data_IF_790221005957
#
_entry.id   IF_790221005957
#
_cell.length_a   1.000
_cell.length_b   1.000
_cell.length_c   1.000
_cell.angle_alpha   90.00
_cell.angle_beta   90.00
_cell.angle_gamma   90.00
#
_symmetry.space_group_name_H-M   'P 1'
#
loop_
_entity.id
_entity.type
_entity.pdbx_description
1 polymer ?
#
# COMPACT_ATOMS: atom_id res chain seq x y z
N UNK A 1 36.41 25.91 58.93
CA UNK A 1 36.16 26.68 57.58
C UNK A 1 35.94 25.12 57.18
N UNK A 2 34.92 24.99 56.59
CA UNK A 2 34.65 23.78 56.32
C UNK A 2 35.28 24.11 54.50
N UNK A 3 35.72 23.79 54.07
CA UNK A 3 35.79 23.34 51.94
C UNK A 3 34.83 23.41 51.74
N UNK A 4 34.73 24.38 50.40
CA UNK A 4 33.56 24.62 49.39
C UNK A 4 33.68 22.87 48.81
N UNK A 5 33.35 22.09 48.57
CA UNK A 5 33.23 21.23 47.73
C UNK A 5 32.94 21.23 45.96
N UNK A 6 33.39 21.64 45.02
CA UNK A 6 33.42 21.83 43.77
C UNK A 6 32.14 21.13 43.34
N UNK A 7 31.19 21.55 42.61
CA UNK A 7 29.94 21.49 41.84
C UNK A 7 30.79 20.45 40.65
N UNK A 8 30.25 19.27 40.70
CA UNK A 8 30.56 18.49 39.08
C UNK A 8 29.89 19.15 38.07
N UNK A 9 30.41 19.59 36.67
CA UNK A 9 29.65 19.82 35.57
C UNK A 9 28.58 19.35 35.19
N UNK A 10 27.54 19.71 35.09
CA UNK A 10 26.49 19.55 34.59
C UNK A 10 26.62 18.75 32.87
N UNK A 11 25.89 17.61 33.19
CA UNK A 11 26.07 16.94 31.46
C UNK A 11 25.17 17.75 30.26
N UNK A 12 25.98 17.91 29.28
CA UNK A 12 25.70 19.15 28.19
C UNK A 12 24.01 18.07 28.37
N UNK A 13 23.56 19.53 27.55
CA UNK A 13 21.90 18.99 26.81
C UNK A 13 21.73 17.41 25.74
N UNK A 14 21.11 17.06 25.70
CA UNK A 14 21.22 15.83 24.98
C UNK A 14 21.13 16.71 23.30
N UNK A 15 22.17 16.33 22.23
CA UNK A 15 21.58 16.89 20.92
C UNK A 15 20.56 15.96 20.38
N UNK A 16 19.60 16.96 19.36
CA UNK A 16 18.17 16.32 19.32
C UNK A 16 18.00 17.34 17.57
N UNK A 17 16.93 16.74 17.28
CA UNK A 17 16.43 17.27 15.97
C UNK A 17 15.97 18.79 15.58
N UNK A 18 15.83 19.35 17.20
CA UNK A 18 15.36 20.56 16.78
C UNK A 18 16.81 21.21 16.83
N UNK A 19 18.41 21.03 17.42
CA UNK A 19 19.87 21.22 17.21
C UNK A 19 19.73 21.02 15.53
N UNK A 20 19.72 19.86 15.14
CA UNK A 20 19.71 19.73 13.53
C UNK A 20 18.78 20.80 12.88
N UNK A 21 18.08 21.04 13.00
CA UNK A 21 17.16 22.11 12.34
C UNK A 21 17.57 23.14 12.28
N UNK A 22 17.89 23.88 13.56
CA UNK A 22 18.49 24.90 13.81
C UNK A 22 20.31 25.27 13.38
N UNK A 23 21.14 24.32 12.80
CA UNK A 23 22.26 24.29 12.32
C UNK A 23 21.58 23.97 11.02
N UNK A 24 21.04 23.92 10.32
CA UNK A 24 20.40 24.36 8.83
C UNK A 24 19.58 24.96 8.21
N UNK A 25 18.87 25.82 9.12
CA UNK A 25 18.22 26.77 8.79
C UNK A 25 19.54 27.94 8.71
N UNK A 26 20.30 28.01 10.07
CA UNK A 26 21.29 29.16 10.22
C UNK A 26 22.47 29.06 8.50
N UNK A 27 22.33 27.71 8.37
CA UNK A 27 23.19 27.88 6.93
C UNK A 27 22.48 28.17 5.41
N UNK A 28 20.80 27.96 5.99
CA UNK A 28 20.40 29.03 5.21
C UNK A 28 20.00 27.81 3.72
N UNK A 29 19.91 28.33 2.10
CA UNK A 29 19.52 27.64 1.30
C UNK A 29 17.80 27.33 0.95
N UNK A 30 16.71 27.97 1.02
CA UNK A 30 15.76 27.65 0.85
C UNK A 30 14.94 27.82 -0.38
N UNK A 31 15.73 27.72 -1.50
CA UNK A 31 15.30 28.41 -2.69
C UNK A 31 15.58 26.88 -3.44
N UNK A 32 15.58 25.55 -3.60
CA UNK A 32 15.56 24.49 -4.16
C UNK A 32 15.27 23.54 -3.91
N UNK A 33 14.99 22.13 -5.15
CA UNK A 33 14.62 21.24 -5.04
C UNK A 33 15.27 20.79 -4.08
N UNK A 34 14.84 20.52 -2.82
CA UNK A 34 15.94 20.07 -1.63
C UNK A 34 15.87 20.32 -0.46
N UNK A 35 15.13 21.47 -0.53
CA UNK A 35 15.11 21.76 1.07
C UNK A 35 15.19 21.45 1.84
N UNK A 36 16.39 21.24 3.07
CA UNK A 36 16.26 20.88 4.25
C UNK A 36 16.00 21.25 6.04
N UNK A 37 15.04 22.34 5.76
CA UNK A 37 14.25 23.18 6.53
C UNK A 37 13.28 23.12 6.64
N UNK A 38 12.28 23.34 7.70
CA UNK A 38 11.25 23.37 7.37
C UNK A 38 10.35 22.28 7.14
N UNK A 39 10.69 21.03 7.49
CA UNK A 39 10.56 19.60 7.61
C UNK A 39 9.90 19.12 9.11
N UNK A 40 9.26 18.17 9.16
CA UNK A 40 8.95 17.38 10.33
C UNK A 40 9.99 16.35 10.46
N UNK A 41 10.31 15.86 12.08
CA UNK A 41 11.38 15.03 11.93
C UNK A 41 11.31 13.61 10.66
N UNK A 42 10.01 13.02 11.32
CA UNK A 42 9.44 11.78 10.17
C UNK A 42 9.75 12.50 8.40
N UNK A 43 9.39 13.26 8.33
CA UNK A 43 9.21 13.62 6.50
C UNK A 43 11.01 14.00 6.27
N UNK A 44 11.95 14.81 6.86
CA UNK A 44 12.96 14.73 6.96
C UNK A 44 13.75 13.21 6.78
N UNK A 45 13.35 12.54 8.16
CA UNK A 45 13.92 11.19 7.40
C UNK A 45 13.57 9.95 6.57
N UNK A 46 13.05 10.66 6.05
CA UNK A 46 12.41 10.04 4.74
C UNK A 46 12.86 10.83 3.54
N UNK A 47 13.13 11.82 3.30
CA UNK A 47 13.84 12.40 2.19
C UNK A 47 14.81 11.66 1.81
N UNK A 48 14.70 12.36 0.17
CA UNK A 48 15.49 11.55 -0.92
C UNK A 48 16.16 12.91 -1.58
N UNK A 49 17.21 12.60 -2.20
CA UNK A 49 18.05 13.07 -2.87
C UNK A 49 18.18 12.98 -4.24
N UNK A 50 17.58 12.96 -5.05
CA UNK A 50 18.23 12.20 -6.46
C UNK A 50 17.94 10.83 -6.49
N UNK A 51 17.20 10.07 -5.57
CA UNK A 51 17.08 8.84 -5.52
C UNK A 51 17.65 7.82 -3.96
N UNK A 52 18.36 9.07 -3.95
CA UNK A 52 19.42 8.92 -2.83
C UNK A 52 18.74 9.13 -1.26
N UNK A 53 19.13 8.15 -0.19
CA UNK A 53 18.29 8.58 1.09
C UNK A 53 19.29 9.41 1.31
N UNK A 54 18.11 10.77 2.65
CA UNK A 54 19.32 11.56 3.02
C UNK A 54 19.95 11.23 4.12
N UNK A 55 19.07 10.53 5.15
CA UNK A 55 19.48 9.49 6.06
C UNK A 55 19.51 8.35 5.41
N UNK A 56 20.95 7.75 5.46
CA UNK A 56 20.91 6.15 5.35
C UNK A 56 20.07 5.14 6.44
N UNK A 57 19.60 4.22 5.20
CA UNK A 57 18.63 2.91 6.32
C UNK A 57 19.78 2.23 7.53
N UNK A 58 19.18 1.74 8.22
CA UNK A 58 19.52 0.97 9.73
C UNK A 58 20.66 0.07 8.37
N UNK A 59 21.81 -0.47 8.96
CA UNK A 59 22.20 -1.54 8.12
C UNK A 59 21.99 -2.93 8.73
N UNK A 60 21.35 -3.89 8.44
CA UNK A 60 20.87 -5.21 8.99
C UNK A 60 22.46 -6.19 8.71
N UNK A 61 23.07 -6.61 9.95
CA UNK A 61 23.87 -7.06 10.07
C UNK A 61 23.82 -9.16 9.86
N UNK A 62 24.66 -9.86 9.23
CA UNK A 62 24.31 -11.14 9.25
C UNK A 62 23.66 -11.71 10.30
N UNK A 63 23.47 -11.47 11.61
CA UNK A 63 22.94 -11.54 12.63
C UNK A 63 21.56 -11.35 13.00
N UNK A 64 20.92 -10.48 11.86
CA UNK A 64 19.86 -9.02 12.28
C UNK A 64 19.58 -8.80 13.30
N UNK A 65 20.75 -8.15 13.67
CA UNK A 65 20.81 -6.82 14.59
C UNK A 65 20.97 -5.64 13.64
N UNK A 66 20.19 -4.71 13.71
CA UNK A 66 20.11 -3.16 13.12
C UNK A 66 21.37 -2.57 13.51
N UNK A 67 22.17 -2.78 12.71
CA UNK A 67 23.60 -1.51 12.95
C UNK A 67 23.34 -0.12 12.39
N UNK A 68 23.84 0.48 13.43
CA UNK A 68 24.14 2.17 12.74
C UNK A 68 25.14 2.70 12.94
N UNK A 69 26.46 1.42 12.79
CA UNK A 69 27.57 1.99 12.96
C UNK A 69 27.94 2.57 11.36
N UNK A 70 28.40 3.46 10.99
CA UNK A 70 28.89 4.48 9.97
C UNK A 70 27.43 4.71 9.11
N UNK A 71 26.33 4.73 9.98
CA UNK A 71 25.06 5.37 9.49
C UNK A 71 25.12 6.44 8.68
N UNK A 72 26.04 7.64 9.65
CA UNK A 72 25.82 9.00 9.40
C UNK A 72 27.40 9.32 8.46
N UNK A 73 27.91 8.63 8.43
CA UNK A 73 29.13 8.52 7.03
C UNK A 73 28.34 8.37 5.32
N UNK A 74 27.47 7.14 5.51
CA UNK A 74 26.69 6.85 4.34
C UNK A 74 25.63 7.78 4.19
N UNK A 75 25.16 8.51 5.26
CA UNK A 75 24.01 9.32 5.10
C UNK A 75 24.26 10.40 3.50
N UNK A 76 23.24 10.87 2.92
CA UNK A 76 23.39 11.86 2.11
C UNK A 76 23.86 13.12 2.40
N UNK A 77 23.06 13.86 3.71
CA UNK A 77 23.30 14.50 4.60
C UNK A 77 24.87 14.85 4.96
N UNK A 78 25.56 14.28 6.10
CA UNK A 78 26.91 13.83 5.98
C UNK A 78 28.05 14.54 4.32
N UNK A 79 27.71 13.23 3.88
CA UNK A 79 28.20 13.80 2.13
C UNK A 79 28.19 15.58 1.97
N UNK A 80 27.20 15.30 1.68
CA UNK A 80 26.44 16.36 1.08
C UNK A 80 27.18 17.70 1.63
N UNK A 81 26.88 18.00 2.89
CA UNK A 81 27.56 19.06 3.94
C UNK A 81 29.08 19.22 3.95
N UNK A 82 29.96 17.54 3.87
CA UNK A 82 30.84 17.86 3.92
C UNK A 82 31.79 18.00 2.49
N UNK A 83 30.77 18.09 1.62
CA UNK A 83 31.35 18.15 -0.13
C UNK A 83 31.56 17.48 -0.90
N UNK A 84 31.66 16.13 -0.07
CA UNK A 84 31.88 15.23 -0.53
C UNK A 84 31.33 14.54 -1.95
N UNK A 85 31.93 13.28 -3.05
CA UNK A 85 31.12 13.14 -3.99
C UNK A 85 29.49 12.25 -3.62
N UNK A 86 28.65 12.56 -4.55
CA UNK A 86 29.01 13.71 -5.51
C UNK A 86 28.27 14.92 -5.47
N UNK A 87 28.83 15.23 -4.24
CA UNK A 87 28.42 16.76 -3.88
C UNK A 87 29.82 18.13 -3.89
N UNK A 88 30.77 17.17 -4.83
CA UNK A 88 32.20 17.87 -4.76
C UNK A 88 32.25 18.93 -5.72
N UNK A 89 30.91 19.72 -6.00
CA UNK A 89 31.02 20.41 -7.58
C UNK A 89 31.29 19.58 -8.51
N UNK A 90 31.16 18.27 -8.63
CA UNK A 90 31.18 17.93 -10.11
C UNK A 90 30.42 17.31 -10.89
N UNK A 91 29.29 17.01 -10.14
CA UNK A 91 27.75 16.39 -9.79
C UNK A 91 26.97 17.32 -9.50
N UNK A 92 27.26 17.60 -8.33
CA UNK A 92 26.22 18.34 -7.75
C UNK A 92 27.09 19.53 -6.65
N UNK A 93 26.54 20.77 -6.36
CA UNK A 93 27.62 21.51 -5.42
C UNK A 93 27.07 21.15 -3.99
N UNK A 94 28.05 21.61 -2.93
CA UNK A 94 27.45 21.44 -1.33
C UNK A 94 26.76 21.52 -0.75
N UNK A 95 26.15 21.11 -0.31
CA UNK A 95 24.58 21.20 0.67
C UNK A 95 25.12 22.18 1.94
N UNK A 96 24.34 23.38 2.37
CA UNK A 96 23.04 23.24 1.76
C UNK A 96 22.77 24.31 0.69
N UNK A 97 21.90 24.38 -0.72
CA UNK A 97 22.00 25.08 -1.65
C UNK A 97 21.85 26.13 -1.97
N UNK A 98 22.58 27.10 -1.81
CA UNK A 98 22.61 28.33 -2.15
C UNK A 98 22.48 28.83 -0.33
N UNK A 99 22.93 27.83 0.28
CA UNK A 99 23.50 28.46 1.29
C UNK A 99 24.68 28.53 2.16
N UNK A 100 24.98 28.89 3.11
CA UNK A 100 26.55 28.59 3.74
C UNK A 100 26.80 27.47 3.99
N UNK A 101 28.53 27.31 3.79
CA UNK A 101 28.52 26.00 4.68
C UNK A 101 28.46 25.91 5.92
N UNK A 102 28.13 24.58 6.37
CA UNK A 102 27.98 24.16 7.90
C UNK A 102 29.27 24.09 8.69
N UNK A 103 29.83 24.31 9.52
CA UNK A 103 30.95 24.00 10.24
C UNK A 103 31.19 22.73 10.98
N UNK A 104 32.46 22.09 9.94
CA UNK A 104 32.74 20.53 10.26
C UNK A 104 32.61 20.27 11.54
N UNK A 105 32.87 20.80 13.19
CA UNK A 105 32.06 20.34 14.26
C UNK A 105 30.72 20.07 14.41
N UNK A 106 30.18 21.11 13.63
CA UNK A 106 28.51 21.06 13.45
C UNK A 106 28.31 19.60 12.70
N UNK A 107 28.66 19.42 11.78
CA UNK A 107 28.58 18.25 10.94
C UNK A 107 28.86 16.93 11.82
N UNK A 108 30.06 17.10 11.94
CA UNK A 108 30.25 15.72 13.25
C UNK A 108 29.17 15.62 14.96
N UNK A 109 29.00 16.65 14.79
CA UNK A 109 27.82 16.56 15.72
C UNK A 109 26.01 15.77 15.06
N UNK A 110 25.97 16.26 13.84
CA UNK A 110 24.97 15.96 12.83
C UNK A 110 24.64 14.09 12.40
N UNK A 111 26.38 13.67 12.35
CA UNK A 111 26.77 12.56 12.10
C UNK A 111 26.43 11.67 13.17
N UNK A 112 27.06 11.96 14.54
CA UNK A 112 27.07 11.72 15.57
C UNK A 112 25.02 11.40 15.88
N UNK A 113 24.76 12.29 15.58
CA UNK A 113 22.95 12.31 16.20
C UNK A 113 22.33 11.09 15.18
N UNK A 114 22.71 11.35 13.92
CA UNK A 114 22.69 10.10 12.95
C UNK A 114 22.87 8.53 13.37
N UNK A 115 24.06 8.45 14.19
CA UNK A 115 24.27 7.26 14.61
C UNK A 115 23.78 6.61 15.67
N UNK A 116 23.49 7.89 16.46
CA UNK A 116 22.17 7.59 17.83
C UNK A 116 21.16 7.20 17.28
N UNK A 117 19.90 7.37 16.14
CA UNK A 117 19.18 6.45 16.08
C UNK A 117 18.27 7.84 15.46
N UNK A 118 19.26 9.09 15.57
CA UNK A 118 18.26 10.60 15.02
C UNK A 118 17.15 10.74 16.09
N UNK A 119 17.42 10.88 16.99
CA UNK A 119 16.96 11.26 18.42
C UNK A 119 15.79 12.46 18.32
N UNK A 120 14.69 12.18 17.96
CA UNK A 120 13.85 13.56 18.45
C UNK A 120 13.66 14.41 19.54
N UNK A 121 12.50 14.78 19.40
CA UNK A 121 11.85 15.52 21.01
C UNK A 121 11.53 14.37 21.64
N UNK A 122 12.50 14.36 22.96
CA UNK A 122 11.83 13.39 23.84
C UNK A 122 10.03 14.40 24.61
N UNK A 123 8.95 13.64 23.88
CA UNK A 123 7.49 14.31 24.64
C UNK A 123 7.72 13.52 25.65
N UNK A 124 8.19 11.96 25.71
CA UNK A 124 7.96 11.65 27.32
C UNK A 124 8.67 10.58 26.93
N UNK A 125 9.59 9.86 28.50
CA UNK A 125 10.10 8.65 28.29
C UNK A 125 9.37 7.87 30.03
N UNK A 126 8.48 6.77 29.52
CA UNK A 126 7.81 6.12 30.50
C UNK A 126 8.78 4.87 30.46
N UNK A 127 9.22 4.44 32.06
CA UNK A 127 9.95 3.50 32.50
C UNK A 127 8.76 2.46 32.52
N UNK A 128 8.99 1.53 31.61
CA UNK A 128 8.00 0.65 32.28
C UNK A 128 8.72 -0.50 33.50
N UNK A 129 7.85 0.02 34.78
CA UNK A 129 8.62 -0.70 35.83
C UNK A 129 7.89 -2.07 35.69
N UNK A 130 9.30 -3.15 35.48
CA UNK A 130 9.50 -4.22 35.55
C UNK A 130 8.86 -4.99 33.92
N UNK A 131 9.46 -6.31 34.35
CA UNK A 131 8.91 -7.38 32.97
C UNK A 131 7.74 -7.38 32.74
N UNK A 132 7.11 -6.20 31.36
CA UNK A 132 6.19 -6.35 30.45
C UNK A 132 5.96 -8.03 29.89
N UNK A 133 5.51 -9.12 30.77
CA UNK A 133 5.03 -10.05 30.19
C UNK A 133 3.75 -9.87 29.64
N UNK A 134 3.54 -9.45 27.92
CA UNK A 134 2.25 -9.13 27.17
C UNK A 134 2.27 -10.81 26.82
N UNK A 135 0.56 -11.37 27.02
CA UNK A 135 0.49 -12.31 26.44
C UNK A 135 0.71 -12.52 25.12
N UNK A 136 0.26 -13.23 24.19
CA UNK A 136 0.31 -13.27 22.96
C UNK A 136 -0.74 -12.74 21.76
N UNK A 137 -1.96 -12.41 23.16
CA UNK A 137 -3.16 -11.89 22.14
C UNK A 137 -3.49 -10.44 22.90
N UNK A 138 -2.47 -10.23 23.28
CA UNK A 138 -2.95 -8.33 23.72
C UNK A 138 -2.56 -7.77 22.92
N UNK A 139 -3.55 -6.68 22.59
CA UNK A 139 -4.13 -5.38 21.72
C UNK A 139 -3.42 -4.02 22.85
N UNK A 140 -2.56 -3.90 21.67
CA UNK A 140 -1.60 -2.46 22.32
C UNK A 140 -2.76 -1.03 21.65
N UNK A 141 -3.35 -0.43 22.60
CA UNK A 141 -3.94 0.69 21.90
C UNK A 141 -3.47 1.91 22.24
N UNK A 142 -2.76 2.96 21.40
CA UNK A 142 -2.54 4.22 21.75
C UNK A 142 -3.82 5.46 21.91
N UNK A 143 -4.15 5.25 23.52
CA UNK A 143 -5.31 6.66 23.78
C UNK A 143 -4.65 7.70 23.11
N UNK A 144 -5.55 8.51 22.13
CA UNK A 144 -5.24 10.00 21.90
C UNK A 144 -4.45 10.03 20.45
N UNK A 145 -4.31 9.38 19.91
CA UNK A 145 -3.64 9.45 18.94
C UNK A 145 -4.83 8.31 17.49
N UNK A 146 -5.31 9.25 16.57
CA UNK A 146 -6.15 8.18 15.45
C UNK A 146 -4.83 6.44 14.44
N UNK A 147 -4.76 5.74 14.92
CA UNK A 147 -3.98 5.05 14.48
C UNK A 147 -4.45 3.26 14.59
N UNK A 148 -3.68 2.53 14.31
CA UNK A 148 -4.07 1.27 14.50
C UNK A 148 -3.32 0.43 15.21
N UNK A 149 -4.64 -0.47 15.77
CA UNK A 149 -4.30 -1.36 17.23
C UNK A 149 -3.26 -1.97 16.95
N UNK A 150 -1.91 -2.51 17.33
CA UNK A 150 -0.52 -3.10 17.20
C UNK A 150 -0.72 -4.51 18.17
N UNK A 151 -0.73 -5.56 17.91
CA UNK A 151 -0.74 -6.97 18.76
C UNK A 151 0.58 -7.50 18.61
N UNK A 152 1.43 -7.97 19.50
CA UNK A 152 2.80 -8.74 19.27
C UNK A 152 2.24 -10.08 18.93
N UNK A 153 2.81 -10.02 17.72
CA UNK A 153 2.69 -11.30 16.68
C UNK A 153 3.86 -12.06 16.54
N UNK A 154 4.33 -13.48 16.76
CA UNK A 154 4.88 -14.03 15.80
C UNK A 154 4.16 -14.01 14.74
N UNK A 155 4.47 -13.16 13.80
CA UNK A 155 3.63 -13.16 12.71
C UNK A 155 3.89 -14.11 11.51
N UNK A 156 3.54 -14.90 10.95
CA UNK A 156 3.38 -16.31 9.60
C UNK A 156 3.49 -15.28 8.51
N UNK A 157 2.47 -14.00 8.08
CA UNK A 157 2.67 -13.84 6.94
C UNK A 157 3.87 -12.46 6.71
N UNK A 158 4.51 -12.00 7.95
CA UNK A 158 4.92 -11.15 8.28
C UNK A 158 6.41 -11.49 7.73
N UNK A 159 6.89 -10.70 6.37
CA UNK A 159 8.03 -10.89 6.11
C UNK A 159 9.48 -10.42 6.58
N UNK A 160 10.28 -11.88 6.89
CA UNK A 160 11.21 -12.77 7.73
C UNK A 160 12.46 -12.52 6.76
N UNK A 161 13.43 -11.25 6.17
CA UNK A 161 14.27 -12.03 5.61
C UNK A 161 15.59 -12.15 6.00
N UNK A 162 15.62 -13.52 6.57
CA UNK A 162 16.81 -13.83 7.37
C UNK A 162 17.85 -14.65 6.79
N UNK A 163 17.26 -15.83 5.54
CA UNK A 163 18.18 -16.67 5.23
C UNK A 163 18.11 -16.78 3.88
N UNK A 164 17.44 -15.50 3.17
CA UNK A 164 17.07 -15.84 1.40
C UNK A 164 15.84 -17.08 0.95
N UNK A 165 14.90 -17.19 2.12
CA UNK A 165 14.14 -18.18 1.75
C UNK A 165 13.15 -17.47 0.50
N UNK A 166 12.38 -17.96 -0.18
CA UNK A 166 11.26 -17.51 -1.02
C UNK A 166 10.04 -16.91 -0.37
N UNK A 167 9.79 -15.70 -0.19
CA UNK A 167 8.78 -15.34 -0.03
C UNK A 167 7.46 -15.55 -0.28
N UNK A 168 6.87 -16.27 0.47
CA UNK A 168 5.26 -16.58 0.88
C UNK A 168 4.50 -15.60 0.66
N UNK A 169 3.13 -15.87 -0.16
CA UNK A 169 1.80 -15.45 -0.41
C UNK A 169 1.29 -16.18 0.32
N UNK A 170 0.19 -15.57 1.47
CA UNK A 170 -0.81 -16.45 2.19
C UNK A 170 -1.91 -16.31 1.07
N UNK A 171 -3.20 -16.89 1.88
CA UNK A 171 -3.83 -16.88 1.10
C UNK A 171 -4.67 -15.84 2.41
N UNK A 172 -5.87 -14.95 2.16
CA UNK A 172 -6.70 -13.71 2.14
C UNK A 172 -7.31 -14.46 3.37
N UNK A 173 -7.53 -15.40 3.47
CA UNK A 173 -8.77 -15.90 4.64
C UNK A 173 -8.29 -16.39 5.43
N UNK A 174 -7.24 -16.76 5.57
CA UNK A 174 -6.07 -17.28 6.68
C UNK A 174 -5.36 -15.85 7.39
N UNK A 175 -5.64 -14.95 6.73
CA UNK A 175 -5.00 -13.61 7.50
C UNK A 175 -5.53 -13.10 8.77
N UNK A 176 -4.69 -13.15 9.87
CA UNK A 176 -5.63 -12.62 10.89
C UNK A 176 -6.33 -10.37 10.62
N UNK A 177 -6.69 -10.26 11.27
CA UNK A 177 -7.32 -8.82 11.51
C UNK A 177 -6.27 -7.93 11.58
N UNK A 178 -5.06 -8.00 11.87
CA UNK A 178 -4.03 -6.96 12.12
C UNK A 178 -2.94 -6.95 10.77
N UNK A 179 -3.11 -8.20 10.50
CA UNK A 179 -2.87 -8.46 8.89
C UNK A 179 -3.52 -7.91 8.03
N UNK A 180 -4.32 -8.47 8.27
CA UNK A 180 -5.98 -7.10 7.05
C UNK A 180 -5.63 -5.73 7.14
N UNK A 181 -5.45 -5.67 8.41
CA UNK A 181 -5.30 -3.83 8.64
C UNK A 181 -3.95 -3.57 7.86
N UNK A 182 -2.80 -4.52 8.05
CA UNK A 182 -2.23 -3.54 7.56
C UNK A 182 -2.01 -3.60 5.66
N UNK A 183 -2.12 -4.48 5.18
CA UNK A 183 -2.67 -4.28 4.22
C UNK A 183 -3.62 -3.23 3.79
N UNK A 184 -4.57 -3.28 4.25
CA UNK A 184 -5.76 -1.86 4.40
C UNK A 184 -4.67 -0.65 4.11
N UNK A 185 -4.00 -0.45 4.89
CA UNK A 185 -3.37 0.75 5.50
C UNK A 185 -2.16 0.84 3.98
N UNK A 186 -1.54 -0.07 3.39
CA UNK A 186 -0.85 0.20 2.73
C UNK A 186 -1.58 0.42 1.48
N UNK A 187 -2.75 0.06 1.15
CA UNK A 187 -3.69 0.38 -0.06
C UNK A 187 -3.91 1.69 0.53
N UNK A 188 -4.70 2.34 1.34
CA UNK A 188 -4.58 3.61 1.52
C UNK A 188 -3.57 4.57 1.27
N UNK A 189 -2.48 4.13 1.96
CA UNK A 189 -1.35 5.23 0.84
C UNK A 189 -1.32 5.38 -0.62
N UNK A 190 -1.11 4.16 -0.95
CA UNK A 190 -1.26 3.94 -2.71
C UNK A 190 -2.15 4.97 -3.12
N UNK A 191 -3.35 4.78 -2.61
CA UNK A 191 -4.20 5.65 -2.95
C UNK A 191 -4.20 7.37 -2.60
N UNK A 192 -3.66 7.42 -1.58
CA UNK A 192 -2.96 9.06 -1.23
C UNK A 192 -2.08 9.49 -2.20
N UNK A 193 -1.18 8.54 -2.87
CA UNK A 193 -0.08 9.08 -4.38
C UNK A 193 -1.17 9.29 -4.96
N UNK A 194 -2.50 9.00 -5.55
CA UNK A 194 -3.18 8.87 -6.76
C UNK A 194 -3.53 10.88 -7.18
N UNK A 195 -3.37 11.27 -6.24
CA UNK A 195 -3.09 13.13 -6.47
C UNK A 195 -1.93 13.07 -7.25
N UNK A 196 -1.22 12.70 -7.32
CA UNK A 196 0.73 12.86 -7.84
C UNK A 196 0.12 11.81 -9.58
N UNK A 197 -0.56 12.47 -10.39
CA UNK A 197 -0.60 12.20 -11.86
C UNK A 197 0.89 10.94 -11.89
N UNK A 198 1.83 11.50 -12.17
CA UNK A 198 3.19 11.17 -12.16
C UNK A 198 3.79 10.18 -11.38
N UNK A 199 3.19 9.76 -10.38
CA UNK A 199 3.79 9.10 -8.97
C UNK A 199 3.48 7.64 -9.14
N UNK A 200 4.38 6.91 -9.85
CA UNK A 200 4.66 5.67 -10.35
C UNK A 200 4.27 4.78 -9.06
N UNK A 201 4.40 4.87 -8.10
CA UNK A 201 3.57 4.21 -7.46
C UNK A 201 2.10 4.21 -6.54
N UNK A 202 1.52 5.33 -7.22
CA UNK A 202 0.10 5.60 -7.16
C UNK A 202 -1.06 4.16 -7.64
N UNK A 203 -1.98 3.99 -7.65
CA UNK A 203 -2.74 2.76 -7.47
C UNK A 203 -3.09 2.92 -8.67
N UNK A 204 -3.57 4.13 -9.32
CA UNK A 204 -3.82 4.64 -10.82
C UNK A 204 -2.72 4.07 -11.65
N UNK A 205 -1.62 4.40 -11.39
CA UNK A 205 -0.71 4.05 -12.05
C UNK A 205 -0.17 2.84 -12.52
N UNK A 206 -0.13 1.83 -11.31
CA UNK A 206 -0.07 0.57 -11.46
C UNK A 206 -1.45 -0.28 -11.90
N UNK A 207 -2.43 0.35 -11.80
CA UNK A 207 -3.58 -0.27 -12.62
C UNK A 207 -3.25 0.20 -14.29
N UNK A 208 -2.97 1.11 -14.20
CA UNK A 208 -3.17 1.56 -15.49
C UNK A 208 -1.77 0.71 -16.32
N UNK A 209 -0.49 0.05 -16.05
CA UNK A 209 0.13 -0.31 -16.52
C UNK A 209 -0.51 -1.71 -16.91
N UNK A 210 -1.16 -2.32 -15.79
CA UNK A 210 -1.82 -3.41 -16.61
C UNK A 210 -3.00 -3.45 -17.79
N UNK A 211 -3.91 -2.36 -17.27
CA UNK A 211 -4.79 -2.03 -18.66
C UNK A 211 -4.47 -1.72 -19.76
N UNK A 212 -3.26 -0.86 -20.06
CA UNK A 212 -2.45 -0.35 -21.42
C UNK A 212 -1.44 -1.62 -21.89
N UNK A 213 -0.46 -2.51 -20.65
CA UNK A 213 0.19 -3.14 -21.24
C UNK A 213 0.44 -4.26 -20.63
N UNK A 214 -0.78 -5.04 -21.01
CA UNK A 214 -1.25 -6.27 -20.15
C UNK A 214 -0.49 -7.74 -21.27
N UNK A 215 0.18 -8.26 -21.23
CA UNK A 215 0.47 -9.25 -22.43
C UNK A 215 -0.77 -10.23 -22.40
N UNK A 216 -1.07 -11.20 -23.25
CA UNK A 216 -2.56 -11.27 -24.22
C UNK A 216 -1.97 -12.37 -24.86
N UNK A 217 -2.62 -13.75 -25.31
CA UNK A 217 -2.41 -14.43 -26.45
C UNK A 217 -0.84 -14.79 -26.66
N UNK A 218 0.14 -15.13 -25.60
CA UNK A 218 1.56 -14.79 -26.08
C UNK A 218 2.11 -15.62 -24.76
N UNK A 219 3.51 -16.39 -25.20
CA UNK A 219 4.24 -16.81 -24.24
C UNK A 219 4.88 -15.75 -22.91
N UNK A 220 4.94 -14.57 -22.89
CA UNK A 220 4.82 -13.58 -22.35
C UNK A 220 3.99 -13.24 -20.97
N UNK A 221 2.97 -13.87 -21.46
CA UNK A 221 1.57 -13.88 -20.37
C UNK A 221 2.13 -14.25 -18.98
N UNK A 222 2.45 -15.52 -18.47
CA UNK A 222 2.57 -15.71 -17.02
C UNK A 222 4.27 -14.77 -16.25
N UNK A 223 5.04 -14.81 -16.84
CA UNK A 223 6.32 -14.20 -16.38
C UNK A 223 5.84 -12.49 -16.35
N UNK A 224 4.80 -11.54 -16.96
CA UNK A 224 4.50 -10.41 -17.46
C UNK A 224 3.70 -10.28 -16.15
N UNK A 225 2.50 -11.13 -16.24
CA UNK A 225 2.17 -10.87 -14.45
C UNK A 225 2.28 -11.37 -12.99
N UNK A 226 3.37 -11.85 -13.31
CA UNK A 226 4.16 -12.93 -12.11
C UNK A 226 5.53 -11.27 -11.85
N UNK A 227 6.08 -10.66 -12.82
CA UNK A 227 6.63 -9.22 -12.71
C UNK A 227 5.75 -8.13 -11.80
N UNK A 228 4.27 -7.99 -12.68
CA UNK A 228 3.31 -6.81 -12.23
C UNK A 228 3.23 -7.12 -10.80
N UNK A 229 2.82 -8.63 -10.62
CA UNK A 229 2.61 -8.46 -8.93
C UNK A 229 3.51 -8.22 -7.97
N UNK A 230 4.79 -8.66 -8.26
CA UNK A 230 6.45 -8.45 -7.89
C UNK A 230 6.45 -6.67 -7.86
N UNK A 231 6.10 -6.02 -8.79
CA UNK A 231 6.02 -4.47 -8.71
C UNK A 231 5.05 -4.05 -8.01
N UNK A 232 3.94 -4.18 -7.76
CA UNK A 232 2.94 -3.82 -6.95
C UNK A 232 2.67 -4.45 -5.75
N UNK A 233 3.74 -5.23 -5.32
CA UNK A 233 3.91 -6.01 -3.82
C UNK A 233 5.00 -5.03 -3.13
N UNK A 234 5.64 -4.75 -4.42
CA UNK A 234 7.01 -3.90 -3.61
C UNK A 234 6.40 -2.42 -3.31
N UNK A 235 5.71 -1.78 -4.30
CA UNK A 235 5.23 -0.53 -4.20
C UNK A 235 3.98 -0.35 -2.56
N UNK A 236 3.97 -1.57 -2.19
CA UNK A 236 3.10 -1.67 -0.84
C UNK A 236 3.97 -1.59 -0.09
N UNK A 237 4.87 -2.43 -0.30
CA UNK A 237 6.13 -2.32 1.24
C UNK A 237 6.83 -1.43 1.21
N UNK A 238 6.59 -0.20 0.11
CA UNK A 238 7.52 0.90 1.18
C UNK A 238 6.54 1.56 2.06
N UNK A 239 5.26 1.33 2.45
CA UNK A 239 4.55 1.86 3.28
C UNK A 239 4.44 1.04 4.22
N UNK A 240 4.23 0.10 4.30
CA UNK A 240 3.98 -1.42 4.72
C UNK A 240 5.14 -2.72 5.07
N UNK A 241 6.11 -2.70 5.34
CA UNK A 241 7.54 -3.65 4.25
C UNK A 241 7.11 -5.07 4.83
N UNK A 242 5.89 -5.42 5.93
CA UNK A 242 5.73 -6.68 6.71
C UNK A 242 4.70 -7.36 5.34
N UNK A 243 4.13 -6.49 4.42
CA UNK A 243 3.15 -7.06 3.19
C UNK A 243 3.09 -7.49 2.36
N UNK A 244 2.64 -8.96 2.15
CA UNK A 244 2.26 -9.53 0.93
C UNK A 244 1.50 -9.30 0.01
N UNK A 245 1.80 -9.57 -1.17
CA UNK A 245 -0.07 -9.82 -1.90
C UNK A 245 -0.39 -11.02 -1.74
N UNK A 246 -1.75 -10.61 -1.50
CA UNK A 246 -2.18 -12.27 -0.75
C UNK A 246 -2.98 -12.84 -2.36
N UNK A 247 -3.38 -14.18 -2.03
CA UNK A 247 -4.14 -14.71 -2.83
C UNK A 247 -5.18 -15.39 -2.30
N UNK A 248 -6.71 -15.94 -3.33
CA UNK A 248 -7.82 -16.26 -2.52
C UNK A 248 -7.88 -17.77 -3.95
N UNK A 249 -8.42 -18.47 -3.42
CA UNK A 249 -8.86 -19.73 -3.93
C UNK A 249 -10.19 -19.84 -4.72
N UNK A 250 -10.27 -19.09 -5.47
CA UNK A 250 -11.71 -19.14 -6.36
C UNK A 250 -12.64 -20.12 -6.56
N UNK A 251 -11.90 -21.45 -6.79
CA UNK A 251 -12.29 -22.44 -7.65
C UNK A 251 -12.91 -23.28 -5.81
N UNK A 252 -12.53 -23.06 -4.70
CA UNK A 252 -12.76 -23.41 -3.37
C UNK A 252 -14.32 -24.19 -2.92
N UNK A 253 -14.55 -24.82 -2.91
CA UNK A 253 -15.71 -25.16 -2.21
C UNK A 253 -16.56 -24.02 -1.45
N UNK A 254 -15.37 -23.50 -0.85
CA UNK A 254 -16.13 -22.30 0.46
C UNK A 254 -16.42 -21.23 -0.15
N UNK A 255 -16.16 -20.75 -1.21
CA UNK A 255 -16.77 -20.20 -1.90
C UNK A 255 -18.01 -20.32 -3.08
N UNK A 256 -18.47 -21.07 -3.15
CA UNK A 256 -19.58 -22.08 -3.94
C UNK A 256 -19.45 -21.71 -5.60
N UNK A 257 -18.86 -21.80 -5.81
CA UNK A 257 -18.49 -21.01 -7.58
C UNK A 257 -19.54 -22.03 -8.28
N UNK A 258 -20.54 -22.93 -7.68
CA UNK A 258 -21.67 -23.40 -8.87
C UNK A 258 -22.86 -22.88 -8.67
N UNK A 259 -22.61 -21.85 -7.82
CA UNK A 259 -23.83 -20.53 -8.00
C UNK A 259 -23.62 -19.29 -7.42
N UNK A 260 -22.63 -18.28 -8.42
CA UNK A 260 -22.27 -17.41 -8.14
C UNK A 260 -22.87 -16.31 -7.54
N UNK A 261 -24.00 -16.00 -7.91
CA UNK A 261 -25.19 -15.41 -7.61
C UNK A 261 -25.35 -15.37 -5.73
N UNK A 262 -25.23 -16.71 -5.19
CA UNK A 262 -25.45 -16.62 -3.57
C UNK A 262 -24.54 -17.04 -3.00
N UNK A 263 -22.94 -17.19 -3.85
CA UNK A 263 -21.87 -17.57 -3.32
C UNK A 263 -21.11 -16.91 -2.20
N UNK A 264 -20.18 -17.36 -1.75
CA UNK A 264 -19.15 -16.78 -1.03
C UNK A 264 -18.15 -15.97 -1.77
N UNK A 265 -17.90 -16.40 -3.13
CA UNK A 265 -17.62 -15.97 -4.46
C UNK A 265 -16.52 -14.34 -4.24
N UNK A 266 -16.83 -13.69 -3.38
CA UNK A 266 -16.01 -12.62 -2.59
C UNK A 266 -15.42 -13.13 -1.45
N UNK A 267 -14.22 -13.32 -0.88
CA UNK A 267 -13.48 -13.46 0.45
C UNK A 267 -14.19 -11.99 1.17
N UNK A 268 -14.30 -11.95 2.44
CA UNK A 268 -14.78 -11.06 3.61
C UNK A 268 -13.82 -10.07 3.27
N UNK A 269 -12.71 -9.98 3.25
CA UNK A 269 -11.62 -9.34 3.29
C UNK A 269 -11.60 -7.83 2.12
N UNK A 270 -12.44 -8.49 0.92
CA UNK A 270 -12.99 -7.25 0.27
C UNK A 270 -14.35 -7.05 0.14
N UNK A 271 -15.16 -7.69 0.97
CA UNK A 271 -16.58 -6.85 1.04
C UNK A 271 -16.67 -5.15 1.86
N UNK A 272 -17.20 -4.76 1.98
CA UNK A 272 -17.64 -3.17 2.42
C UNK A 272 -18.68 -3.98 3.38
N UNK A 273 -17.74 -2.64 4.95
CA UNK A 273 -18.22 -3.01 6.13
C UNK A 273 -18.20 -1.63 6.90
N UNK A 274 -18.95 -1.24 7.95
CA UNK A 274 -18.77 0.11 8.49
C UNK A 274 -18.60 -0.41 10.04
N UNK A 275 -17.38 0.16 10.32
CA UNK A 275 -16.85 0.32 12.01
C UNK A 275 -17.88 1.27 12.85
N UNK A 276 -17.63 1.11 13.85
CA UNK A 276 -17.84 2.27 14.87
C UNK A 276 -17.35 3.54 14.34
N UNK A 277 -16.52 3.95 13.95
CA UNK A 277 -15.50 5.01 13.43
C UNK A 277 -16.26 5.92 12.22
N UNK A 278 -16.71 5.31 11.50
CA UNK A 278 -17.44 4.83 9.93
C UNK A 278 -18.78 5.52 10.30
N UNK A 279 -19.18 5.18 11.47
CA UNK A 279 -20.32 5.08 12.15
C UNK A 279 -20.49 6.83 12.70
N UNK A 280 -19.78 6.90 13.31
CA UNK A 280 -19.50 8.36 14.16
C UNK A 280 -19.31 9.25 12.95
N UNK A 281 -18.77 8.97 12.07
CA UNK A 281 -18.48 9.91 10.72
C UNK A 281 -19.47 10.17 9.73
N UNK A 282 -20.40 9.36 9.89
CA UNK A 282 -21.83 9.82 9.20
C UNK A 282 -22.93 10.81 9.60
N UNK A 283 -22.66 9.67 11.23
CA UNK A 283 -23.80 11.03 11.72
C UNK A 283 -23.27 12.52 12.14
N UNK A 284 -21.95 12.37 12.19
CA UNK A 284 -21.92 14.20 11.81
C UNK A 284 -21.92 14.60 10.61
N UNK A 285 -22.35 13.69 9.84
CA UNK A 285 -22.66 14.39 8.36
C UNK A 285 -24.45 13.74 8.56
N UNK A 286 -24.50 13.99 9.56
CA UNK A 286 -26.18 14.07 9.50
C UNK A 286 -27.03 12.86 9.05
N UNK A 287 -26.07 11.73 9.26
CA UNK A 287 -26.65 10.20 9.07
C UNK A 287 -27.81 10.14 10.52
N UNK A 288 -28.70 9.40 10.36
CA UNK A 288 -29.75 9.12 12.14
C UNK A 288 -29.03 8.19 12.91
N UNK A 289 -28.62 7.77 13.86
CA UNK A 289 -28.41 6.63 14.64
C UNK A 289 -29.00 5.33 14.35
N UNK A 290 -29.47 5.11 13.25
CA UNK A 290 -30.41 3.49 12.94
C UNK A 290 -29.04 3.68 11.95
N UNK A 291 -27.83 4.10 11.50
CA UNK A 291 -27.06 3.61 10.37
C UNK A 291 -25.79 2.73 11.49
N UNK A 292 -25.97 2.81 12.82
CA UNK A 292 -24.95 2.29 13.92
C UNK A 292 -25.66 0.72 14.01
N UNK A 293 -26.78 0.34 13.40
CA UNK A 293 -27.30 -1.20 13.72
C UNK A 293 -26.75 -1.90 12.21
N UNK A 294 -25.47 -1.05 11.11
CA UNK A 294 -25.43 -1.53 10.12
C UNK A 294 -23.66 -1.94 10.69
N UNK A 295 -23.03 -1.69 11.86
CA UNK A 295 -21.84 -2.21 11.64
C UNK A 295 -21.26 -3.42 11.94
N UNK A 296 -20.17 -4.04 11.60
CA UNK A 296 -20.50 -5.59 11.50
C UNK A 296 -20.77 -6.42 10.40
N UNK A 297 -22.02 -5.61 9.40
CA UNK A 297 -22.36 -6.34 8.50
C UNK A 297 -21.57 -6.10 6.78
N UNK A 298 -21.42 -7.46 6.01
CA UNK A 298 -20.63 -7.20 4.79
C UNK A 298 -21.94 -7.56 3.73
N UNK A 299 -21.16 -6.84 2.69
CA UNK A 299 -21.60 -6.02 1.48
C UNK A 299 -20.60 -6.22 0.26
N UNK A 300 -20.91 -7.25 -0.44
CA UNK A 300 -20.38 -7.73 -2.00
C UNK A 300 -20.02 -6.53 -2.65
N UNK A 301 -21.43 -5.97 -2.64
CA UNK A 301 -21.44 -4.97 -3.70
C UNK A 301 -21.98 -3.52 -3.12
N UNK A 302 -22.17 -1.97 -3.86
CA UNK A 302 -22.69 -1.43 -3.84
C UNK A 302 -24.10 -0.98 -3.02
N UNK A 303 -24.84 -1.92 -4.33
CA UNK A 303 -26.31 -2.16 -4.19
C UNK A 303 -26.64 -2.88 -3.01
N UNK A 304 -25.93 -3.52 -1.96
CA UNK A 304 -26.34 -4.08 -1.07
C UNK A 304 -26.50 -2.99 -0.22
N UNK A 305 -25.43 -1.84 0.20
CA UNK A 305 -24.55 -1.31 0.90
C UNK A 305 -26.14 -0.34 0.77
N UNK A 306 -26.19 0.23 -0.35
CA UNK A 306 -27.45 1.01 -0.35
C UNK A 306 -28.85 0.76 0.09
N UNK A 307 -29.18 -0.48 -0.15
CA UNK A 307 -30.24 -1.31 0.40
C UNK A 307 -30.69 -1.00 1.74
N UNK A 308 -28.88 -1.62 2.39
CA UNK A 308 -29.13 -1.24 3.63
C UNK A 308 -29.71 -0.41 4.39
N UNK A 309 -28.70 0.56 3.79
CA UNK A 309 -28.53 2.07 4.27
C UNK A 309 -29.83 2.53 4.15
N UNK A 310 -30.40 2.62 3.03
CA UNK A 310 -31.95 3.01 2.62
C UNK A 310 -33.23 2.66 3.32
N UNK A 311 -32.83 0.89 3.95
CA UNK A 311 -33.46 0.22 4.84
C UNK A 311 -33.59 1.01 6.15
N UNK A 312 -32.18 1.30 6.53
CA UNK A 312 -31.95 1.78 8.03
C UNK A 312 -32.62 3.67 8.36
N UNK A 313 -32.21 4.28 7.06
CA UNK A 313 -31.70 5.76 7.41
C UNK A 313 -32.84 6.50 6.75
N UNK A 314 -33.24 5.72 5.46
CA UNK A 314 -33.84 6.26 3.91
C UNK A 314 -33.27 6.82 2.52
N UNK A 315 -34.00 6.65 1.68
CA UNK A 315 -33.12 7.04 0.28
C UNK A 315 -32.64 8.18 -0.13
N UNK A 316 -32.94 8.96 0.90
CA UNK A 316 -32.08 10.41 0.58
C UNK A 316 -31.13 10.58 1.14
N UNK A 317 -30.29 8.93 2.00
CA UNK A 317 -28.50 8.54 2.67
C UNK A 317 -28.02 7.98 1.60
N UNK A 318 -28.56 7.70 0.58
CA UNK A 318 -27.84 7.02 -0.92
C UNK A 318 -27.57 7.83 -2.06
N UNK A 319 -28.04 9.07 -1.83
CA UNK A 319 -28.11 9.75 -3.02
C UNK A 319 -27.70 10.89 -2.64
N UNK A 320 -27.03 11.35 -4.18
CA UNK A 320 -25.97 12.88 -4.07
C UNK A 320 -25.08 13.12 -2.75
N UNK A 321 -24.78 13.79 -2.21
CA UNK A 321 -23.59 14.37 -1.13
C UNK A 321 -23.49 13.33 -0.05
N UNK A 322 -24.83 12.64 0.49
CA UNK A 322 -24.64 11.32 1.47
C UNK A 322 -24.54 10.14 0.46
N UNK A 323 -24.30 9.98 -0.57
CA UNK A 323 -24.01 8.79 -1.42
C UNK A 323 -22.55 9.18 -0.99
N UNK A 324 -21.91 10.26 -1.60
CA UNK A 324 -20.41 10.16 -1.38
C UNK A 324 -19.53 10.23 -0.16
N UNK A 325 -20.44 10.43 0.89
CA UNK A 325 -20.02 10.23 2.60
C UNK A 325 -19.97 8.19 2.91
N UNK A 326 -20.80 8.13 2.45
CA UNK A 326 -21.44 6.68 2.80
C UNK A 326 -19.84 6.00 2.22
N UNK A 327 -19.91 6.30 0.65
CA UNK A 327 -18.56 5.75 -0.24
C UNK A 327 -17.28 6.17 0.54
N UNK A 328 -17.12 7.28 1.33
CA UNK A 328 -15.71 7.57 2.03
C UNK A 328 -15.58 7.37 3.24
N UNK A 329 -16.87 6.53 4.02
CA UNK A 329 -16.80 5.66 5.19
C UNK A 329 -16.87 4.69 5.05
N UNK A 330 -17.19 3.76 3.47
CA UNK A 330 -16.70 2.38 3.04
C UNK A 330 -15.41 2.27 3.20
N UNK A 331 -14.65 3.15 2.43
CA UNK A 331 -13.27 3.12 1.32
C UNK A 331 -12.68 3.25 2.84
N UNK A 332 -12.82 4.25 4.40
CA UNK A 332 -12.08 4.61 4.72
C UNK A 332 -12.00 3.31 5.87
N UNK A 333 -13.21 2.70 6.36
CA UNK A 333 -13.03 1.19 7.01
C UNK A 333 -12.44 0.11 5.95
N UNK A 334 -13.12 0.11 4.71
CA UNK A 334 -12.06 -1.08 3.96
C UNK A 334 -11.69 -0.94 2.75
N UNK A 335 -10.11 -0.46 2.58
CA UNK A 335 -9.32 -0.15 1.33
C UNK A 335 -9.49 -1.10 0.20
N UNK A 336 -9.86 -2.35 0.85
CA UNK A 336 -9.71 -3.12 -0.13
C UNK A 336 -10.93 -3.22 -1.20
N UNK A 337 -11.97 -3.00 -0.41
CA UNK A 337 -13.32 -2.87 -0.73
C UNK A 337 -13.03 -2.10 -2.48
N UNK A 338 -13.88 -2.20 -3.31
CA UNK A 338 -14.01 -0.84 -4.50
C UNK A 338 -15.32 -0.71 -4.92
N UNK A 339 -15.90 0.39 -5.29
CA UNK A 339 -17.39 0.16 -5.49
C UNK A 339 -17.95 0.13 -7.12
N UNK A 340 -17.11 -0.54 -7.61
CA UNK A 340 -17.15 -1.17 -9.07
C UNK A 340 -16.43 -2.34 -9.19
N UNK A 341 -16.56 -3.25 -8.26
CA UNK A 341 -15.81 -4.33 -7.71
C UNK A 341 -17.05 -5.12 -7.32
N UNK A 342 -16.96 -6.29 -7.94
CA UNK A 342 -18.11 -7.14 -8.00
C UNK A 342 -19.43 -7.23 -7.39
N UNK A 343 -20.52 -7.25 -7.96
CA UNK A 343 -20.70 -7.60 -9.72
C UNK A 343 -20.67 -6.36 -10.42
N UNK A 344 -19.69 -6.46 -10.93
CA UNK A 344 -19.72 -4.72 -11.65
C UNK A 344 -21.16 -4.81 -12.79
N UNK A 345 -21.18 -3.24 -12.10
CA UNK A 345 -22.73 -2.95 -12.16
C UNK A 345 -22.77 -2.53 -14.06
N UNK A 346 -23.64 -3.16 -14.77
CA UNK A 346 -23.39 -3.11 -16.26
C UNK A 346 -25.34 -2.57 -16.38
N UNK A 347 -25.09 -1.48 -17.35
CA UNK A 347 -26.16 -0.90 -17.23
C UNK A 347 -27.61 -0.93 -16.48
N UNK A 348 -28.72 -1.43 -16.94
CA UNK A 348 -29.76 -1.86 -15.72
C UNK A 348 -29.58 -3.22 -14.54
N UNK A 349 -28.47 -4.05 -15.14
CA UNK A 349 -27.26 -5.39 -14.34
C UNK A 349 -26.41 -5.33 -14.10
N UNK A 350 -26.20 -6.25 -13.98
CA UNK A 350 -24.56 -7.12 -13.78
C UNK A 350 -23.80 -7.42 -15.06
N UNK A 351 -22.59 -7.44 -15.08
CA UNK A 351 -21.91 -7.40 -15.95
C UNK A 351 -21.96 -9.06 -16.65
N UNK A 352 -22.31 -9.31 -15.68
CA UNK A 352 -22.67 -10.85 -15.74
C UNK A 352 -23.77 -11.64 -16.34
N UNK A 353 -25.01 -10.37 -15.68
CA UNK A 353 -26.52 -10.30 -16.77
C UNK A 353 -26.79 -10.32 -18.10
N UNK A 354 -25.36 -9.66 -18.87
CA UNK A 354 -25.37 -9.19 -20.16
C UNK A 354 -24.67 -10.13 -20.74
N UNK A 355 -22.89 -10.15 -20.19
CA UNK A 355 -22.01 -11.12 -20.71
C UNK A 355 -22.37 -12.54 -20.12
N UNK A 356 -22.55 -13.37 -20.48
CA UNK A 356 -22.71 -14.85 -20.40
C UNK A 356 -21.63 -15.43 -20.23
N UNK A 357 -20.48 -15.30 -19.16
CA UNK A 357 -19.45 -16.48 -19.09
C UNK A 357 -19.81 -17.03 -17.53
N UNK A 358 -19.42 -17.94 -17.11
CA UNK A 358 -18.93 -18.57 -16.08
C UNK A 358 -18.30 -18.13 -14.68
N UNK A 359 -18.13 -18.23 -13.45
CA UNK A 359 -17.10 -17.90 -13.00
C UNK A 359 -16.38 -19.30 -12.88
N UNK A 360 -15.15 -18.77 -12.56
CA UNK A 360 -13.80 -19.60 -12.17
C UNK A 360 -14.13 -20.89 -11.66
N UNK A 361 -14.03 -22.22 -12.05
CA UNK A 361 -14.30 -23.19 -11.30
C UNK A 361 -13.19 -24.31 -11.41
N UNK A 362 -13.48 -25.60 -10.79
CA UNK A 362 -12.44 -26.27 -10.33
C UNK A 362 -12.20 -26.87 -11.68
N UNK A 363 -12.64 -27.59 -13.01
CA UNK A 363 -12.99 -28.03 -13.84
C UNK A 363 -12.22 -26.97 -14.83
N UNK A 364 -12.16 -25.67 -15.08
CA UNK A 364 -11.54 -24.78 -15.40
C UNK A 364 -10.14 -24.83 -15.15
N UNK A 365 -9.50 -25.02 -14.25
CA UNK A 365 -8.11 -25.36 -13.55
C UNK A 365 -7.61 -27.15 -14.02
N UNK A 366 -8.25 -27.68 -13.84
CA UNK A 366 -8.54 -29.40 -14.58
C UNK A 366 -7.70 -29.91 -15.86
N UNK A 367 -8.48 -28.69 -16.93
CA UNK A 367 -8.45 -28.24 -18.10
C UNK A 367 -7.72 -27.95 -18.42
N UNK A 368 -6.71 -26.65 -17.72
CA UNK A 368 -5.52 -26.00 -17.68
C UNK A 368 -4.57 -27.28 -17.84
N UNK A 369 -4.65 -27.45 -16.20
CA UNK A 369 -3.27 -28.54 -16.37
C UNK A 369 -3.22 -29.59 -17.17
N UNK A 370 -3.90 -30.10 -17.51
CA UNK A 370 -4.57 -31.32 -18.92
C UNK A 370 -3.69 -30.98 -19.87
N UNK A 371 -3.83 -29.65 -20.41
CA UNK A 371 -2.99 -28.93 -22.09
C UNK A 371 -1.75 -29.81 -22.38
N UNK A 372 -1.52 -30.00 -23.28
CA UNK A 372 -0.25 -30.94 -23.85
C UNK A 372 0.63 -29.59 -24.32
N UNK A 373 -0.10 -28.50 -24.80
CA UNK A 373 0.88 -27.35 -25.98
C UNK A 373 0.66 -26.23 -25.09
N UNK A 374 1.90 -25.71 -25.60
CA UNK A 374 1.71 -24.02 -24.86
C UNK A 374 0.80 -23.50 -25.93
N UNK A 375 0.57 -23.72 -26.98
CA UNK A 375 -0.71 -23.31 -27.75
C UNK A 375 -1.60 -23.04 -27.03
N UNK A 376 -2.40 -24.00 -26.75
CA UNK A 376 -3.81 -24.33 -26.13
C UNK A 376 -3.94 -23.80 -24.57
N UNK A 377 -2.58 -23.74 -24.00
CA UNK A 377 -2.82 -23.11 -22.52
C UNK A 377 -2.31 -21.63 -23.04
N UNK A 378 -1.49 -20.65 -23.37
CA UNK A 378 -1.31 -19.66 -22.97
C UNK A 378 -1.24 -18.81 -24.37
N UNK A 379 -1.01 -19.52 -25.38
CA UNK A 379 -1.78 -18.82 -27.04
C UNK A 379 -0.54 -18.87 -27.44
N UNK A 380 0.06 -17.98 -29.14
CA UNK A 380 0.19 -18.52 -30.09
C UNK A 380 1.57 -17.81 -30.02
N UNK A 381 2.63 -17.69 -30.77
CA UNK A 381 3.99 -16.86 -30.73
C UNK A 381 3.68 -15.75 -31.12
N UNK A 382 2.49 -14.95 -31.76
CA UNK A 382 2.24 -13.35 -32.16
C UNK A 382 1.45 -13.18 -30.88
N UNK A 383 1.42 -12.17 -30.54
CA UNK A 383 0.40 -11.36 -29.67
C UNK A 383 -0.94 -12.25 -30.12
N UNK A 384 -1.38 -12.08 -30.81
CA UNK A 384 -2.75 -11.99 -31.59
C UNK A 384 -3.06 -13.69 -32.10
N UNK A 385 -1.87 -14.38 -31.99
CA UNK A 385 -2.36 -15.57 -32.66
C UNK A 385 -4.01 -16.85 -32.54
N UNK A 386 -3.94 -16.76 -30.79
CA UNK A 386 -4.57 -17.28 -30.42
C UNK A 386 -4.68 -16.84 -28.69
N UNK A 387 -5.96 -16.96 -28.90
CA UNK A 387 -6.35 -17.00 -26.78
C UNK A 387 -6.33 -18.21 -26.42
N UNK A 388 -4.96 -18.61 -25.69
CA UNK A 388 -5.06 -19.66 -24.81
C UNK A 388 -6.45 -20.05 -23.84
N UNK A 389 -6.53 -21.91 -23.25
CA UNK A 389 -7.07 -21.52 -22.42
C UNK A 389 -7.40 -20.31 -21.36
N UNK A 390 -5.70 -20.27 -20.70
CA UNK A 390 -5.54 -19.61 -19.40
C UNK A 390 -5.79 -18.09 -19.94
N UNK A 391 -5.44 -17.48 -21.02
CA UNK A 391 -6.16 -16.22 -21.18
C UNK A 391 -7.48 -15.69 -21.51
N UNK A 392 -8.43 -17.04 -22.08
CA UNK A 392 -9.89 -16.91 -22.19
C UNK A 392 -10.49 -17.58 -21.29
N UNK A 393 -9.31 -18.18 -20.04
CA UNK A 393 -9.98 -18.57 -18.49
C UNK A 393 -8.97 -19.14 -17.77
N UNK A 394 -8.82 -18.67 -16.38
CA UNK A 394 -9.66 -18.05 -15.25
C UNK A 394 -9.41 -16.51 -15.58
N UNK A 395 -8.34 -16.12 -16.50
CA UNK A 395 -8.31 -14.48 -16.66
C UNK A 395 -9.32 -13.74 -17.16
N UNK A 396 -9.69 -13.93 -18.39
CA UNK A 396 -10.61 -12.96 -19.01
C UNK A 396 -12.25 -13.19 -18.51
N UNK A 397 -12.47 -14.35 -17.93
CA UNK A 397 -13.14 -14.21 -17.20
C UNK A 397 -13.53 -13.34 -15.59
N UNK A 398 -12.09 -13.24 -14.90
CA UNK A 398 -12.13 -12.67 -13.50
C UNK A 398 -11.92 -11.41 -13.94
N UNK A 399 -11.72 -10.80 -15.09
CA UNK A 399 -12.05 -9.18 -15.16
C UNK A 399 -13.59 -9.21 -15.19
N UNK A 400 -14.24 -10.01 -16.08
CA UNK A 400 -15.91 -9.60 -15.95
C UNK A 400 -16.52 -9.65 -14.98
N UNK A 401 -15.71 -10.97 -14.04
CA UNK A 401 -16.56 -11.10 -12.64
C UNK A 401 -16.50 -9.57 -11.56
N UNK A 402 -14.64 -9.35 -11.60
CA UNK A 402 -14.26 -8.59 -10.44
C UNK A 402 -14.11 -7.35 -10.31
N UNK A 403 -14.65 -6.62 -11.59
CA UNK A 403 -14.37 -5.35 -11.49
C UNK A 403 -14.23 -4.33 -12.97
N UNK A 404 -15.24 -3.37 -13.67
CA UNK A 404 -14.18 -2.24 -13.84
C UNK A 404 -15.12 -1.79 -15.17
N UNK A 405 -15.40 -0.44 -15.35
CA UNK A 405 -15.78 0.24 -17.06
C UNK A 405 -14.38 0.09 -17.72
N UNK A 406 -13.57 -1.04 -18.18
CA UNK A 406 -12.93 -0.16 -19.45
C UNK A 406 -13.23 0.44 -20.05
N UNK A 407 -12.49 1.96 -19.53
CA UNK A 407 -12.78 2.83 -20.50
C UNK A 407 -12.32 2.67 -21.93
N UNK A 408 -12.26 1.59 -22.56
CA UNK A 408 -12.58 1.22 -23.79
C UNK A 408 -13.95 1.02 -24.47
N UNK A 409 -15.04 1.20 -24.09
CA UNK A 409 -16.17 1.36 -24.69
C UNK A 409 -17.19 2.55 -25.00
N UNK A 410 -15.79 3.69 -24.83
CA UNK A 410 -16.54 4.89 -25.68
C UNK A 410 -15.99 5.18 -26.90
N UNK A 411 -15.13 4.13 -27.26
CA UNK A 411 -14.52 4.17 -29.08
C UNK A 411 -15.86 4.13 -29.87
N UNK A 412 -16.23 4.65 -30.23
CA UNK A 412 -17.32 4.68 -31.38
C UNK A 412 -16.78 4.34 -32.79
N UNK A 413 -15.80 4.04 -32.53
CA UNK A 413 -14.80 3.84 -33.85
C UNK A 413 -13.65 2.56 -33.85
N UNK A 414 -14.23 1.76 -34.21
CA UNK A 414 -13.42 0.23 -34.96
C UNK A 414 -14.70 -0.93 -35.43
N UNK A 415 -15.14 -0.19 -36.26
CA UNK A 415 -15.43 -0.65 -37.73
C UNK A 415 -14.28 -1.84 -38.40
N UNK A 416 -14.70 -2.60 -38.97
CA UNK A 416 -13.94 -3.18 -39.46
C UNK A 416 -13.09 -5.09 -39.15
N UNK A 417 -14.08 -5.70 -38.73
CA UNK A 417 -13.55 -7.18 -38.73
C UNK A 417 -14.14 -8.26 -38.99
N UNK A 418 -15.15 -7.94 -39.35
CA UNK A 418 -15.56 -8.61 -40.69
C UNK A 418 -16.28 -8.21 -41.99
N UNK A 419 -15.37 -7.89 -42.85
CA UNK A 419 -15.37 -7.61 -43.89
C UNK A 419 -14.70 -8.74 -44.81
N UNK A 420 -14.68 -9.96 -45.48
CA UNK A 420 -14.63 -10.10 -46.83
C UNK A 420 -12.92 -10.48 -46.96
N UNK A 421 -12.39 -11.72 -47.14
CA UNK A 421 -11.70 -12.59 -47.98
C UNK A 421 -11.50 -13.46 -47.47
N UNK A 422 -10.82 -15.07 -48.01
CA UNK A 422 -12.26 -15.08 -49.62
C UNK A 422 -11.82 -16.90 -49.83
N UNK A 423 -12.89 -17.26 -50.33
CA UNK A 423 -12.83 -17.76 -51.27
C UNK A 423 -13.74 -17.11 -52.61
N UNK A 424 -13.43 -16.65 -53.99
CA UNK A 424 -12.30 -17.56 -54.71
C UNK A 424 -10.94 -17.41 -54.39
#
# INVERSE_FOLDING_TARGET
>A
MPTSKAQAPEPDAPFRWSDVEAILTAAGGNDGPGSLTGLTLPDFLTLQLQGMPLIAPLTTTCCGTSDAKGRGARSVLVRGLRGLPPFDGRQFPRLPWGGKPVADDDIDRIETWIEEGCPGELIETVALAGEVSVTTEARVEVKGLPGPIFGPASDPAAWRYAKGELRQRMDVDVLDDAQKERLRHAFRELYKLNKWVGDKRSYNNLALIHQNHCQHGWERFLPWHRVYLYEFEQALQDFCPDVTMPWWDFPAERYKPDDPANGAILPDAFKGFLTQDSVRFLRDKGFPAKIDTLVGQFWANPTQIYDAVSKACGKEYVAGENRKRLIDAVLEANSLWYPLRYSSQFGKGTINTVIHYHYPAQEDIDEILSLRTFRDFGGGSLYVDSFGFLDQNPHNTMHIWTGGMTVCFQQRVQRHWYRERGAS
#
